data_IF_475152712912
#
_entry.id   IF_475152712912
#
_cell.length_a   1.000
_cell.length_b   1.000
_cell.length_c   1.000
_cell.angle_alpha   90.00
_cell.angle_beta   90.00
_cell.angle_gamma   90.00
#
_symmetry.space_group_name_H-M   'P 1'
#
loop_
_entity.id
_entity.type
_entity.pdbx_description
1 polymer ?
#
# COMPACT_ATOMS: atom_id res chain seq x y z
N UNK A 1 -1.64 -16.61 -14.45
CA UNK A 1 -2.01 -18.77 -14.51
C UNK A 1 -0.89 -19.32 -13.83
N UNK A 2 -0.98 -20.55 -13.25
CA UNK A 2 0.29 -21.63 -13.11
C UNK A 2 -0.05 -22.42 -14.14
N UNK A 3 0.99 -22.00 -15.14
CA UNK A 3 1.33 -22.69 -16.26
C UNK A 3 1.94 -23.99 -16.41
N UNK A 4 2.24 -24.66 -14.95
CA UNK A 4 2.53 -25.95 -14.64
C UNK A 4 1.79 -26.63 -15.20
N UNK A 5 2.35 -27.75 -15.77
CA UNK A 5 1.41 -29.07 -16.24
C UNK A 5 0.68 -29.74 -15.30
N UNK A 6 0.77 -29.79 -14.24
CA UNK A 6 -0.27 -29.86 -12.52
C UNK A 6 -1.27 -29.15 -12.58
N UNK A 7 -1.02 -27.72 -12.97
CA UNK A 7 -2.22 -26.69 -12.35
C UNK A 7 -4.08 -27.07 -12.57
N UNK A 8 -4.67 -27.09 -12.06
CA UNK A 8 -5.90 -26.77 -12.06
C UNK A 8 -6.49 -26.32 -13.18
N UNK A 9 -7.28 -26.41 -14.17
CA UNK A 9 -7.64 -25.94 -15.11
C UNK A 9 -8.71 -24.32 -14.61
N UNK A 10 -8.56 -23.20 -14.94
CA UNK A 10 -8.66 -22.20 -14.64
C UNK A 10 -10.23 -22.58 -14.43
N UNK A 11 -11.22 -22.01 -13.59
CA UNK A 11 -12.96 -21.93 -13.29
C UNK A 11 -13.31 -20.11 -13.05
N UNK A 12 -14.91 -20.89 -12.37
CA UNK A 12 -15.23 -19.10 -11.92
C UNK A 12 -14.39 -19.12 -10.71
N UNK A 13 -14.38 -19.93 -9.84
CA UNK A 13 -14.08 -20.11 -8.68
C UNK A 13 -12.71 -19.73 -8.81
N UNK A 14 -11.81 -20.11 -9.70
CA UNK A 14 -10.08 -19.34 -9.83
C UNK A 14 -9.71 -17.90 -9.23
N UNK A 15 -8.52 -18.45 -7.57
CA UNK A 15 -8.21 -17.52 -7.13
C UNK A 15 -7.06 -16.72 -7.91
N UNK A 16 -7.57 -15.10 -8.24
CA UNK A 16 -6.31 -14.31 -8.60
C UNK A 16 -5.65 -13.35 -7.90
N UNK A 17 -4.59 -12.91 -8.12
CA UNK A 17 -3.49 -11.56 -8.00
C UNK A 17 -4.19 -10.50 -8.45
N UNK A 18 -5.12 -9.66 -7.90
CA UNK A 18 -5.62 -8.62 -8.48
C UNK A 18 -4.55 -7.31 -8.48
N UNK A 19 -3.91 -7.53 -8.14
CA UNK A 19 -2.76 -6.26 -8.07
C UNK A 19 -3.22 -4.98 -8.03
N UNK A 20 -3.02 -4.15 -9.03
CA UNK A 20 -3.14 -3.08 -8.96
C UNK A 20 -5.07 -2.38 -9.27
N UNK A 21 -5.68 -3.90 -9.95
CA UNK A 21 -7.08 -3.48 -9.31
C UNK A 21 -7.58 -3.39 -8.23
N UNK A 22 -6.64 -3.65 -6.70
CA UNK A 22 -7.18 -2.95 -5.38
C UNK A 22 -7.47 -1.46 -5.34
N UNK A 23 -6.72 -0.76 -6.42
CA UNK A 23 -6.90 0.74 -6.06
C UNK A 23 -8.40 1.67 -6.48
N UNK A 24 -8.55 0.91 -7.13
CA UNK A 24 -9.78 1.66 -6.97
C UNK A 24 -11.24 1.14 -5.99
N UNK A 25 -10.99 -0.04 -5.37
CA UNK A 25 -11.25 -0.48 -4.07
C UNK A 25 -10.89 0.43 -2.67
N UNK A 26 -9.64 1.14 -3.12
CA UNK A 26 -9.13 1.77 -1.89
C UNK A 26 -9.82 3.30 -1.99
N UNK A 27 -9.43 3.41 -3.38
CA UNK A 27 -10.41 5.09 -3.36
C UNK A 27 -11.96 5.03 -3.77
N UNK A 28 -12.75 3.81 -3.73
CA UNK A 28 -14.12 4.14 -3.44
C UNK A 28 -14.12 4.07 -1.58
N UNK A 29 -12.90 3.50 -0.58
CA UNK A 29 -13.18 3.21 0.47
C UNK A 29 -12.84 5.10 0.98
N UNK A 30 -11.74 5.67 0.72
CA UNK A 30 -11.52 6.89 0.38
C UNK A 30 -12.61 7.67 0.42
N UNK A 31 -13.54 7.44 -0.73
CA UNK A 31 -14.77 8.07 -1.03
C UNK A 31 -15.91 8.00 -0.10
N UNK A 32 -16.47 7.22 0.48
CA UNK A 32 -16.81 6.19 1.71
C UNK A 32 -16.44 7.35 2.97
N UNK A 33 -15.09 7.19 3.20
CA UNK A 33 -14.96 8.33 4.59
C UNK A 33 -15.32 9.80 4.21
N UNK A 34 -14.82 10.37 3.07
CA UNK A 34 -15.07 11.33 2.97
C UNK A 34 -16.64 11.65 2.75
N UNK A 35 -17.44 10.91 2.46
CA UNK A 35 -19.17 11.27 2.52
C UNK A 35 -19.57 11.05 4.15
N UNK A 36 -18.68 10.14 4.84
CA UNK A 36 -19.48 10.03 6.25
C UNK A 36 -18.59 11.21 6.74
N UNK A 37 -18.15 12.43 6.17
CA UNK A 37 -17.37 13.42 6.76
C UNK A 37 -15.80 13.07 7.98
N UNK A 38 -15.67 12.17 7.91
CA UNK A 38 -13.95 11.53 8.46
C UNK A 38 -12.89 11.34 7.72
N UNK A 39 -12.92 12.00 6.13
CA UNK A 39 -11.73 12.25 5.76
C UNK A 39 -12.51 13.90 4.66
N UNK A 40 -11.63 14.41 4.51
CA UNK A 40 -11.84 15.43 3.34
C UNK A 40 -10.64 15.55 2.40
N UNK A 41 -10.97 15.75 1.02
CA UNK A 41 -10.20 15.53 -0.11
C UNK A 41 -8.06 16.63 0.31
N UNK A 42 -8.68 17.63 1.09
CA UNK A 42 -7.73 18.64 1.05
C UNK A 42 -7.09 18.33 1.91
N UNK A 43 -7.27 17.25 3.24
CA UNK A 43 -6.58 17.31 4.57
C UNK A 43 -5.13 16.95 3.98
N UNK A 44 -4.10 17.43 4.81
CA UNK A 44 -2.92 17.04 4.85
C UNK A 44 -2.83 15.53 5.18
N UNK A 45 -2.25 14.72 4.25
CA UNK A 45 -1.66 13.46 5.00
C UNK A 45 -1.01 13.12 6.39
N UNK A 46 -0.18 14.12 6.72
CA UNK A 46 0.29 14.26 7.71
C UNK A 46 -0.69 14.82 9.02
N UNK A 47 -1.89 14.73 8.97
CA UNK A 47 -2.61 14.70 9.81
C UNK A 47 -3.24 13.09 10.28
N UNK A 48 -2.84 12.35 9.52
CA UNK A 48 -3.36 10.77 9.83
C UNK A 48 -2.09 10.59 10.20
N UNK A 49 -0.55 10.81 9.34
CA UNK A 49 0.50 10.24 9.60
C UNK A 49 1.47 10.75 9.83
N UNK A 50 1.79 11.69 10.66
CA UNK A 50 2.77 12.99 11.29
C UNK A 50 4.11 12.41 10.46
N UNK A 51 4.58 11.57 9.82
CA UNK A 51 5.97 11.83 9.41
C UNK A 51 5.64 12.36 7.99
N UNK A 52 4.93 12.32 7.27
CA UNK A 52 4.64 12.86 5.92
C UNK A 52 4.63 14.65 6.37
N UNK A 53 4.97 15.34 7.15
CA UNK A 53 4.76 16.77 7.76
C UNK A 53 5.96 17.59 7.00
N UNK A 54 7.08 16.47 7.25
CA UNK A 54 8.44 17.85 6.52
C UNK A 54 8.74 17.02 5.32
N UNK A 55 8.44 16.56 3.94
CA UNK A 55 8.15 16.49 3.22
C UNK A 55 9.45 16.90 2.12
N UNK A 56 10.50 16.58 1.21
CA UNK A 56 11.58 17.01 0.64
C UNK A 56 11.09 16.39 -0.77
N UNK A 57 11.16 17.68 -1.60
CA UNK A 57 11.23 17.15 -3.35
C UNK A 57 12.86 16.55 -3.55
N UNK A 58 13.37 15.93 -4.31
CA UNK A 58 14.72 15.79 -4.89
C UNK A 58 14.67 16.64 -6.05
N UNK A 59 16.05 17.23 -6.00
CA UNK A 59 16.56 18.13 -7.00
C UNK A 59 16.41 17.43 -8.39
N UNK A 60 17.13 16.46 -8.52
CA UNK A 60 17.01 15.81 -9.81
C UNK A 60 16.89 14.13 -9.36
N UNK A 61 15.93 13.36 -9.48
CA UNK A 61 15.18 12.34 -8.94
C UNK A 61 16.04 11.04 -9.47
N UNK A 62 16.12 11.28 -11.20
CA UNK A 62 16.87 10.32 -11.55
C UNK A 62 18.41 9.93 -11.08
N UNK A 63 19.19 11.39 -10.43
CA UNK A 63 20.68 11.33 -10.61
C UNK A 63 21.16 11.47 -9.11
N UNK A 64 20.41 12.15 -8.37
CA UNK A 64 20.36 12.46 -7.04
C UNK A 64 19.53 12.68 -5.82
N UNK A 65 20.35 12.15 -4.51
CA UNK A 65 19.32 11.97 -3.63
C UNK A 65 19.59 13.61 -2.98
N UNK A 66 20.05 15.01 -3.47
CA UNK A 66 19.75 15.77 -3.03
C UNK A 66 18.38 16.79 -3.19
N UNK A 67 18.07 17.50 -1.61
CA UNK A 67 16.25 17.43 -2.39
C UNK A 67 16.45 19.21 -1.72
N UNK A 68 15.30 19.55 -1.22
CA UNK A 68 14.50 20.80 -0.97
C UNK A 68 13.61 20.77 -0.89
N UNK A 69 13.26 21.47 0.93
CA UNK A 69 11.73 21.40 0.48
C UNK A 69 10.57 21.46 -0.15
N UNK A 70 9.60 20.45 0.16
CA UNK A 70 8.26 20.38 -0.47
C UNK A 70 7.74 21.97 -0.46
N UNK A 71 7.07 22.68 -1.47
CA UNK A 71 6.57 23.53 -1.51
C UNK A 71 5.32 23.71 -1.15
N UNK A 72 4.45 22.40 -0.49
CA UNK A 72 3.06 22.15 -0.03
C UNK A 72 2.82 21.14 0.87
N UNK A 73 2.36 20.57 1.71
CA UNK A 73 1.94 19.07 2.34
C UNK A 73 1.41 18.54 1.09
N UNK A 74 1.59 16.94 1.17
CA UNK A 74 1.00 16.30 0.60
C UNK A 74 -0.73 16.31 0.84
N UNK A 75 -1.90 16.10 -0.18
CA UNK A 75 -3.28 15.65 0.46
C UNK A 75 -3.88 14.66 0.03
N UNK A 76 -5.05 13.91 0.73
CA UNK A 76 -5.74 13.10 0.23
C UNK A 76 -6.10 12.80 -1.76
N UNK A 77 -6.53 13.75 -1.61
CA UNK A 77 -6.78 14.35 -2.88
C UNK A 77 -5.50 13.76 -3.96
N UNK A 78 -4.11 14.15 -3.54
CA UNK A 78 -2.90 13.90 -4.21
C UNK A 78 -2.15 12.33 -4.20
N UNK A 79 -2.80 11.84 -3.35
CA UNK A 79 -2.61 10.21 -3.07
C UNK A 79 -2.94 9.81 -3.69
N UNK A 80 -5.14 9.90 -3.70
CA UNK A 80 -5.77 9.28 -5.11
C UNK A 80 -5.59 9.84 -6.17
N UNK A 81 -4.75 10.81 -6.70
CA UNK A 81 -4.86 10.86 -8.19
C UNK A 81 -3.50 10.48 -8.67
N UNK A 82 -2.45 10.03 -8.09
CA UNK A 82 -0.98 10.04 -8.28
C UNK A 82 0.27 11.12 -8.77
N UNK A 83 -0.66 12.25 -7.85
CA UNK A 83 0.17 13.46 -8.05
C UNK A 83 0.95 14.10 -6.81
N UNK A 84 0.81 13.23 -5.37
CA UNK A 84 1.58 13.12 -4.49
C UNK A 84 3.28 13.39 -4.40
N UNK A 85 3.37 13.08 -6.05
CA UNK A 85 5.03 13.23 -5.85
C UNK A 85 5.76 12.14 -5.42
N UNK A 86 5.47 10.77 -4.89
CA UNK A 86 5.81 9.25 -4.25
C UNK A 86 6.09 8.60 -5.93
N UNK A 87 6.99 8.39 -5.67
CA UNK A 87 7.79 6.89 -6.17
C UNK A 87 6.82 6.09 -6.75
N UNK A 88 7.60 5.04 -6.85
CA UNK A 88 7.43 3.39 -7.04
C UNK A 88 8.25 3.18 -7.86
N UNK A 89 8.50 1.65 -7.56
CA UNK A 89 9.89 0.93 -7.99
C UNK A 89 10.17 0.43 -9.81
N UNK A 90 8.74 0.43 -10.33
CA UNK A 90 8.33 0.30 -12.01
C UNK A 90 8.79 2.14 -12.39
N UNK A 91 8.92 2.71 -11.74
CA UNK A 91 8.82 4.15 -13.13
C UNK A 91 10.00 4.87 -12.64
N UNK A 92 10.39 4.60 -10.69
CA UNK A 92 11.55 5.61 -9.90
C UNK A 92 12.82 4.26 -10.79
N UNK A 93 13.19 5.93 -10.84
CA UNK A 93 15.02 5.50 -11.60
C UNK A 93 16.11 5.60 -10.42
N UNK A 94 17.66 5.40 -10.80
CA UNK A 94 18.58 6.11 -10.31
C UNK A 94 18.83 5.58 -8.99
N UNK A 95 19.56 6.76 -8.01
CA UNK A 95 19.59 6.15 -6.80
C UNK A 95 18.79 6.32 -5.46
N UNK A 96 17.81 6.88 -5.99
CA UNK A 96 16.45 7.13 -5.71
C UNK A 96 15.47 5.38 -5.78
N UNK A 97 15.64 5.03 -6.74
CA UNK A 97 15.26 3.55 -6.86
C UNK A 97 16.09 2.59 -5.86
N UNK A 98 17.09 2.77 -5.74
CA UNK A 98 18.04 2.16 -4.85
C UNK A 98 17.76 2.39 -3.14
N UNK A 99 17.27 3.43 -3.03
CA UNK A 99 16.61 3.76 -1.83
C UNK A 99 14.98 2.96 -1.66
N UNK A 100 14.55 2.90 -2.30
CA UNK A 100 13.09 2.05 -2.08
C UNK A 100 12.98 0.77 -2.00
N UNK A 101 14.48 -0.04 -2.76
CA UNK A 101 14.42 -1.24 -2.13
C UNK A 101 15.65 -1.81 -1.34
N UNK A 102 15.93 -0.91 -0.77
CA UNK A 102 17.30 -0.88 0.52
C UNK A 102 16.00 -0.91 1.55
N UNK A 103 14.90 0.24 1.47
CA UNK A 103 14.11 0.32 2.38
C UNK A 103 13.26 -0.37 2.58
N UNK A 104 13.16 -1.51 1.71
CA UNK A 104 11.91 -2.70 1.32
C UNK A 104 10.64 -2.21 0.67
N UNK A 105 10.67 -1.02 0.17
CA UNK A 105 9.67 -0.27 -0.56
C UNK A 105 9.60 -1.05 -2.11
N UNK A 106 8.80 -2.48 -1.64
CA UNK A 106 8.55 -3.13 -2.94
C UNK A 106 7.58 -3.73 -3.06
N UNK A 107 6.21 -3.03 -3.24
CA UNK A 107 5.21 -3.75 -3.24
C UNK A 107 4.36 -4.50 -4.07
N UNK A 108 5.64 -4.78 -5.71
CA UNK A 108 5.22 -5.62 -6.73
C UNK A 108 5.80 -7.28 -5.96
N UNK A 109 5.40 -7.78 -6.63
CA UNK A 109 6.02 -9.09 -6.62
C UNK A 109 4.69 -10.09 -7.57
N UNK A 110 5.67 -10.30 -8.62
CA UNK A 110 5.12 -11.34 -9.85
C UNK A 110 4.97 -12.60 -9.88
N UNK A 111 6.01 -12.95 -8.56
CA UNK A 111 6.40 -14.36 -9.12
C UNK A 111 6.62 -14.97 -7.80
N UNK A 112 5.80 -16.49 -7.24
CA UNK A 112 6.84 -16.74 -6.05
C UNK A 112 8.10 -16.69 -5.55
N UNK A 113 9.35 -16.63 -6.54
CA UNK A 113 10.48 -16.76 -6.10
C UNK A 113 10.90 -15.06 -5.55
N UNK A 114 10.33 -14.50 -6.22
CA UNK A 114 10.48 -12.76 -6.12
C UNK A 114 9.88 -12.77 -4.52
N UNK A 115 8.50 -13.39 -4.16
CA UNK A 115 8.22 -13.07 -3.15
C UNK A 115 8.71 -13.71 -1.79
N UNK A 116 9.68 -15.01 -2.05
CA UNK A 116 10.46 -15.71 -0.94
C UNK A 116 11.62 -13.99 -0.94
N UNK A 117 12.17 -13.64 -1.46
CA UNK A 117 12.99 -13.14 -1.66
C UNK A 117 12.89 -11.82 -0.87
N UNK A 118 11.93 -11.03 -1.69
CA UNK A 118 11.52 -9.53 -0.90
C UNK A 118 10.52 -9.54 0.32
N UNK A 119 9.85 -10.90 0.75
CA UNK A 119 9.52 -10.95 2.22
C UNK A 119 9.87 -10.49 3.25
N UNK A 120 11.32 -11.17 3.17
CA UNK A 120 12.09 -10.73 4.64
C UNK A 120 12.37 -8.90 5.17
N UNK A 121 12.26 -8.35 3.62
CA UNK A 121 12.75 -7.14 3.99
C UNK A 121 11.48 -5.80 3.80
N UNK A 122 10.53 -6.88 3.32
CA UNK A 122 9.21 -5.61 3.79
C UNK A 122 8.73 -5.06 4.83
N UNK A 123 8.04 -4.17 4.94
CA UNK A 123 7.25 -3.75 5.91
C UNK A 123 6.40 -4.56 6.67
N UNK A 124 6.76 -4.45 7.60
CA UNK A 124 5.85 -5.55 8.70
C UNK A 124 4.39 -4.92 8.54
N UNK A 125 4.11 -3.37 8.70
CA UNK A 125 2.74 -3.36 8.85
C UNK A 125 2.84 -1.92 7.67
N UNK A 126 1.33 -1.73 7.70
CA UNK A 126 0.91 -0.03 6.58
C UNK A 126 1.64 0.79 6.87
N UNK A 127 1.73 0.99 8.17
CA UNK A 127 2.63 1.65 9.38
C UNK A 127 3.76 1.93 9.24
N UNK A 128 4.37 0.79 9.21
CA UNK A 128 6.10 0.50 8.84
C UNK A 128 6.40 1.34 7.70
N UNK A 129 5.15 0.68 6.29
CA UNK A 129 5.56 1.07 5.11
C UNK A 129 5.43 2.30 4.87
N UNK A 130 4.26 3.03 5.43
CA UNK A 130 3.72 4.70 5.09
C UNK A 130 5.14 5.41 6.18
N UNK A 131 5.83 4.79 7.33
CA UNK A 131 6.68 5.68 7.89
C UNK A 131 8.44 5.33 7.25
N UNK A 132 8.80 4.29 6.24
CA UNK A 132 9.49 4.31 5.42
C UNK A 132 9.70 5.27 4.45
N UNK A 133 8.20 5.22 3.76
CA UNK A 133 8.25 5.86 2.35
C UNK A 133 8.22 7.74 2.33
N UNK A 134 7.77 7.98 3.92
CA UNK A 134 8.25 9.56 4.13
C UNK A 134 9.59 9.75 4.79
N UNK A 135 10.40 8.84 4.67
CA UNK A 135 12.17 9.32 4.75
C UNK A 135 12.52 9.24 3.37
N UNK A 136 12.19 9.15 2.12
CA UNK A 136 12.43 9.51 0.96
C UNK A 136 11.80 10.75 0.36
N UNK A 137 12.45 11.07 -0.37
CA UNK A 137 12.27 12.74 -1.16
C UNK A 137 10.77 11.79 -2.05
N UNK A 138 10.61 13.23 -2.38
CA UNK A 138 9.45 13.42 -3.53
C UNK A 138 10.16 13.32 -5.11
N UNK A 139 9.74 13.16 -6.10
CA UNK A 139 10.02 13.17 -7.44
C UNK A 139 9.34 14.68 -7.73
N UNK A 140 8.66 15.22 -7.37
CA UNK A 140 7.88 16.38 -7.58
C UNK A 140 7.26 17.02 -6.56
N UNK A 141 6.93 18.31 -6.75
CA UNK A 141 6.28 18.83 -5.51
C UNK A 141 4.64 18.40 -6.00
N UNK A 142 3.99 18.26 -4.70
CA UNK A 142 2.76 17.52 -4.53
C UNK A 142 1.61 18.13 -5.19
N UNK A 143 0.90 18.07 -6.24
CA UNK A 143 -0.11 18.34 -7.45
C UNK A 143 0.85 19.24 -8.29
N UNK A 144 1.77 19.28 -8.98
CA UNK A 144 2.57 19.72 -10.20
C UNK A 144 3.01 19.00 -10.92
N UNK A 145 2.92 17.59 -10.51
CA UNK A 145 2.73 16.19 -11.53
C UNK A 145 2.50 15.08 -11.55
N UNK A 146 1.92 14.35 -12.17
CA UNK A 146 1.14 12.99 -12.35
C UNK A 146 2.41 12.34 -12.67
N UNK A 147 2.53 10.93 -11.33
CA UNK A 147 3.45 10.05 -12.02
C UNK A 147 2.53 8.71 -11.00
N UNK A 148 2.37 7.48 -11.88
CA UNK A 148 2.16 6.63 -11.09
C UNK A 148 2.81 6.02 -10.24
N UNK A 149 2.27 5.49 -9.04
CA UNK A 149 2.72 5.70 -7.67
C UNK A 149 2.29 5.10 -6.53
N UNK A 150 3.17 4.80 -5.38
CA UNK A 150 2.60 4.07 -4.11
C UNK A 150 1.72 5.11 -3.29
N UNK A 151 1.25 5.97 -4.04
CA UNK A 151 -0.09 7.10 -3.32
C UNK A 151 -1.05 6.26 -3.17
N UNK A 152 -1.86 4.75 -3.48
CA UNK A 152 -2.63 4.72 -2.67
C UNK A 152 -2.86 2.94 -1.90
N UNK A 153 -1.48 3.12 -1.29
CA UNK A 153 -1.00 2.17 -0.61
C UNK A 153 -0.61 3.05 0.75
N UNK A 154 -0.60 4.02 0.81
CA UNK A 154 -0.20 5.63 1.66
C UNK A 154 -1.72 5.83 2.13
N UNK A 155 -2.59 5.40 0.94
CA UNK A 155 -3.88 5.85 1.60
C UNK A 155 -4.89 4.88 2.21
N UNK A 156 -4.34 3.53 2.02
CA UNK A 156 -4.50 2.18 2.62
C UNK A 156 -4.31 2.67 4.41
N UNK A 157 -3.22 3.03 4.50
CA UNK A 157 -2.76 3.55 5.85
C UNK A 157 -3.75 4.77 6.10
N UNK A 158 -3.61 5.61 5.78
CA UNK A 158 -4.49 6.69 5.97
C UNK A 158 -6.44 6.02 6.61
N UNK A 159 -6.75 5.63 5.80
CA UNK A 159 -7.59 4.63 6.24
C UNK A 159 -8.14 3.77 7.09
N UNK A 160 -7.54 3.11 7.48
CA UNK A 160 -6.96 2.50 8.10
C UNK A 160 -6.85 3.18 9.94
N UNK A 161 -6.47 4.25 9.42
CA UNK A 161 -6.26 5.40 10.96
C UNK A 161 -7.66 5.75 11.39
N UNK A 162 -8.47 6.06 10.58
CA UNK A 162 -9.96 6.56 10.41
C UNK A 162 -10.98 6.20 10.55
N UNK A 163 -10.56 4.40 10.35
CA UNK A 163 -11.88 3.26 10.16
C UNK A 163 -11.77 3.02 11.46
N UNK A 164 -11.96 3.36 12.35
CA UNK A 164 -12.29 2.16 13.97
C UNK A 164 -13.34 1.44 13.85
N UNK A 165 -14.13 1.17 12.51
CA UNK A 165 -15.23 0.72 12.96
C UNK A 165 -16.21 0.52 11.53
N UNK A 166 -15.10 0.88 9.93
CA UNK A 166 -15.64 0.42 8.70
C UNK A 166 -15.55 -1.22 8.89
N UNK A 167 -17.18 -1.56 9.03
CA UNK A 167 -17.10 -3.28 8.83
C UNK A 167 -16.91 -3.52 7.91
N UNK A 168 -15.95 -4.93 8.07
CA UNK A 168 -15.70 -5.91 7.65
C UNK A 168 -15.31 -5.90 5.98
N UNK A 169 -15.53 -4.90 4.94
CA UNK A 169 -15.50 -5.11 3.75
C UNK A 169 -13.80 -4.57 3.77
N UNK A 170 -13.68 -3.18 4.17
CA UNK A 170 -12.25 -2.42 3.76
C UNK A 170 -11.18 -2.85 4.19
N UNK A 171 -11.07 -3.71 5.44
CA UNK A 171 -10.22 -4.30 6.49
C UNK A 171 -9.88 -5.15 4.96
N UNK A 172 -10.86 -6.41 4.97
CA UNK A 172 -10.92 -7.60 4.23
C UNK A 172 -9.78 -7.22 2.62
N UNK A 173 -10.10 -6.18 2.06
CA UNK A 173 -9.70 -5.35 1.22
C UNK A 173 -8.48 -5.53 1.31
N UNK A 174 -7.76 -4.71 2.16
CA UNK A 174 -6.76 -3.43 2.51
C UNK A 174 -5.65 -4.62 2.57
N UNK A 175 -6.13 -5.79 3.61
CA UNK A 175 -5.19 -6.94 3.76
C UNK A 175 -4.47 -7.90 3.11
N UNK A 176 -5.18 -7.63 1.48
CA UNK A 176 -5.09 -8.39 0.40
C UNK A 176 -3.80 -7.73 0.05
N UNK A 177 -3.65 -6.37 -0.32
CA UNK A 177 -2.97 -5.49 -1.18
C UNK A 177 -1.69 -5.76 -0.87
N UNK A 178 -1.40 -6.01 0.26
CA UNK A 178 0.30 -6.11 1.41
C UNK A 178 1.13 -7.15 0.79
N UNK A 179 0.34 -8.18 -0.05
CA UNK A 179 0.75 -9.76 0.11
C UNK A 179 0.97 -10.74 1.37
N UNK A 180 0.63 -9.96 2.01
CA UNK A 180 1.31 -10.12 4.27
C UNK A 180 -0.16 -11.65 4.55
N UNK A 181 -1.10 -12.02 3.40
CA UNK A 181 -1.43 -13.38 3.82
C UNK A 181 -2.46 -13.93 2.47
N UNK A 182 -1.26 -15.37 2.48
CA UNK A 182 -2.25 -16.42 1.25
C UNK A 182 -3.46 -16.53 2.09
N UNK A 183 -4.78 -16.49 1.89
CA UNK A 183 -5.65 -17.18 1.97
C UNK A 183 -5.37 -18.82 1.92
N UNK A 184 -4.60 -19.29 2.60
CA UNK A 184 -4.43 -20.86 2.40
C UNK A 184 -5.23 -21.40 3.60
N UNK A 185 -6.76 -21.62 2.86
CA UNK A 185 -7.81 -22.54 3.52
C UNK A 185 -9.05 -22.69 2.68
N UNK A 186 -8.97 -24.10 2.83
CA UNK A 186 -10.59 -24.31 2.35
C UNK A 186 -11.67 -23.88 2.66
N UNK A 187 -12.31 -22.77 3.50
CA UNK A 187 -13.18 -22.08 4.01
C UNK A 187 -14.23 -21.21 3.61
N UNK A 188 -15.02 -21.71 3.14
CA UNK A 188 -16.15 -20.95 2.36
C UNK A 188 -16.11 -19.42 3.11
N UNK A 189 -15.98 -18.24 2.65
CA UNK A 189 -16.72 -17.31 3.93
C UNK A 189 -17.90 -17.23 4.33
N UNK A 190 -17.96 -17.46 5.85
CA UNK A 190 -18.82 -17.25 6.49
C UNK A 190 -18.49 -16.17 7.04
N UNK A 191 -19.32 -14.52 6.94
CA UNK A 191 -18.98 -13.64 7.89
C UNK A 191 -19.94 -14.28 9.25
N UNK A 192 -18.64 -14.07 10.49
CA UNK A 192 -19.64 -14.71 11.60
C UNK A 192 -20.06 -13.25 12.24
N UNK A 193 -21.24 -13.37 12.82
CA UNK A 193 -22.02 -11.93 13.33
C UNK A 193 -21.32 -11.63 14.76
N UNK A 194 -20.60 -10.71 15.02
CA UNK A 194 -20.34 -9.71 16.55
C UNK A 194 -18.93 -10.26 16.57
N UNK A 195 -18.23 -8.86 16.67
CA UNK A 195 -17.76 -8.22 17.60
C UNK A 195 -16.03 -8.68 18.58
N UNK A 196 -15.67 -9.38 18.13
CA UNK A 196 -14.84 -10.30 19.52
C UNK A 196 -13.40 -10.83 18.77
N UNK A 197 -12.52 -10.41 17.48
CA UNK A 197 -11.77 -10.97 16.75
C UNK A 197 -10.56 -10.10 16.57
N UNK A 198 -10.45 -9.06 16.80
CA UNK A 198 -9.36 -7.68 16.44
C UNK A 198 -8.78 -7.92 17.89
N UNK A 199 -8.48 -8.54 18.52
CA UNK A 199 -7.25 -8.37 19.43
C UNK A 199 -6.14 -9.41 19.81
N UNK A 200 -6.13 -10.50 19.27
CA UNK A 200 -5.31 -11.85 19.06
C UNK A 200 -5.41 -12.49 18.64
N UNK A 201 -4.69 -12.75 17.28
CA UNK A 201 -4.88 -12.91 16.21
C UNK A 201 -3.00 -13.62 16.31
N UNK A 202 -2.91 -14.88 16.78
CA UNK A 202 -1.22 -15.39 16.95
C UNK A 202 -0.57 -15.41 15.76
N UNK A 203 0.71 -15.02 14.98
CA UNK A 203 1.68 -15.35 14.56
C UNK A 203 2.00 -17.11 14.59
N UNK A 204 1.37 -18.09 13.53
CA UNK A 204 1.31 -19.08 13.70
C UNK A 204 2.33 -19.17 12.52
N UNK A 205 3.61 -19.61 13.06
CA UNK A 205 4.84 -20.36 12.15
C UNK A 205 4.06 -22.11 12.95
N UNK A 206 4.34 -22.78 11.92
CA UNK A 206 4.68 -24.14 12.59
C UNK A 206 5.14 -24.85 10.99
N UNK A 207 6.23 -25.35 10.78
CA UNK A 207 6.48 -26.96 10.21
C UNK A 207 5.31 -27.85 9.25
N UNK A 208 6.59 -27.70 8.45
CA UNK A 208 5.78 -28.87 7.14
C UNK A 208 7.18 -29.82 7.50
N UNK A 209 6.33 -31.57 7.98
CA UNK A 209 6.71 -32.90 7.16
C UNK A 209 6.08 -32.71 5.88
#
# INVERSE_FOLDING_TARGET
IRDDAGAPAAGPDSLWRVYSMSKPITGMSAMMLIEDGKLNLDDPVSKYIPAFKDMKVATSPDTSLATRPATRPITIRNLLTHTAGLGYTIVTKGPLLKEYERLGILPLSVSAAMEEKMRPVRPKSLEEFANRVATLPLIADPGTKWSYSIGLDVMGRVAGRVASDVSGLVATFMFLNAGIYLLTGSSRLSLPSSTSIIADMPVIGLDIE
#
